data_IF_334793272729
#
_entry.id   IF_334793272729
#
_cell.length_a   1.000
_cell.length_b   1.000
_cell.length_c   1.000
_cell.angle_alpha   90.00
_cell.angle_beta   90.00
_cell.angle_gamma   90.00
#
_symmetry.space_group_name_H-M   'P 1'
#
loop_
_entity.id
_entity.type
_entity.pdbx_description
1 polymer ?
#
# COMPACT_ATOMS: atom_id res chain seq x y z
N UNK A 1 5.22 5.97 6.58
CA UNK A 1 4.33 5.01 6.89
C UNK A 1 5.14 3.77 7.07
N UNK A 2 5.41 2.74 5.96
CA UNK A 2 5.89 1.45 6.19
C UNK A 2 7.24 1.60 7.34
N UNK A 3 8.35 1.69 7.10
CA UNK A 3 9.18 1.88 7.82
C UNK A 3 9.05 2.36 8.79
N UNK A 4 8.49 3.42 9.30
CA UNK A 4 8.20 4.18 10.68
C UNK A 4 7.84 3.08 11.62
N UNK A 5 6.48 2.51 11.05
CA UNK A 5 5.75 1.51 11.66
C UNK A 5 6.47 0.66 12.65
N UNK A 6 7.44 -0.31 11.12
CA UNK A 6 8.30 -0.91 11.64
C UNK A 6 9.64 -0.99 13.04
N UNK A 7 9.81 0.45 12.67
CA UNK A 7 10.45 1.30 13.61
C UNK A 7 9.77 1.35 14.85
N UNK A 8 8.36 1.71 14.88
CA UNK A 8 7.29 2.05 16.01
C UNK A 8 7.03 0.40 16.95
N UNK A 9 7.20 -0.65 16.21
CA UNK A 9 6.57 -1.92 16.34
C UNK A 9 8.02 -2.37 17.25
N UNK A 10 9.40 -2.32 16.58
CA UNK A 10 10.46 -2.91 17.42
C UNK A 10 10.81 -2.19 18.18
N UNK A 11 10.66 -0.20 18.97
CA UNK A 11 10.79 0.22 19.49
C UNK A 11 9.66 -0.16 20.82
N UNK A 12 8.20 -0.64 20.05
CA UNK A 12 7.19 -0.84 21.35
C UNK A 12 7.59 -2.22 21.96
N UNK A 13 8.44 -2.87 20.80
CA UNK A 13 9.40 -4.45 21.97
C UNK A 13 10.45 -4.49 22.75
N UNK A 14 11.20 -3.31 22.48
CA UNK A 14 11.92 -2.71 23.46
C UNK A 14 11.65 -2.47 24.59
N UNK A 15 10.59 -1.16 24.37
CA UNK A 15 10.12 -0.96 25.85
C UNK A 15 9.39 -2.08 26.46
N UNK A 16 8.96 -3.37 26.22
CA UNK A 16 8.21 -4.23 26.52
C UNK A 16 6.85 -3.80 26.52
N UNK A 17 6.11 -3.27 25.65
CA UNK A 17 4.59 -3.04 25.21
C UNK A 17 4.52 -3.77 24.78
N UNK A 18 5.08 -4.61 24.01
CA UNK A 18 4.52 -5.55 22.62
C UNK A 18 5.63 -6.64 22.72
N UNK A 19 5.20 -7.97 22.20
CA UNK A 19 6.10 -8.93 21.97
C UNK A 19 5.90 -9.43 20.24
N UNK A 20 6.94 -8.53 19.38
CA UNK A 20 6.76 -8.85 18.06
C UNK A 20 8.12 -8.83 17.69
N UNK A 21 7.80 -10.22 16.63
CA UNK A 21 9.39 -10.28 16.23
C UNK A 21 9.62 -9.47 15.01
N UNK A 22 10.46 -9.31 14.69
CA UNK A 22 10.67 -8.74 13.31
C UNK A 22 9.99 -8.90 11.89
N UNK A 23 9.78 -9.88 12.41
CA UNK A 23 9.14 -10.34 10.73
C UNK A 23 8.11 -10.00 10.60
N UNK A 24 7.16 -10.08 12.40
CA UNK A 24 5.65 -9.83 12.36
C UNK A 24 5.53 -8.13 12.31
N UNK A 25 7.01 -7.65 13.26
CA UNK A 25 6.50 -6.09 12.85
C UNK A 25 6.92 -5.76 11.21
N UNK A 26 7.66 -6.49 10.60
CA UNK A 26 7.67 -6.03 8.88
C UNK A 26 6.23 -6.23 8.32
N UNK A 27 6.00 -7.05 8.27
CA UNK A 27 4.21 -7.84 8.01
C UNK A 27 3.27 -6.56 8.40
N UNK A 28 3.35 -6.47 9.56
CA UNK A 28 2.29 -5.23 10.31
C UNK A 28 2.67 -3.44 9.71
N UNK A 29 3.94 -3.37 9.27
CA UNK A 29 4.38 -2.35 8.55
C UNK A 29 4.22 -2.11 7.49
N UNK A 30 3.72 -3.36 6.36
CA UNK A 30 2.96 -3.18 5.14
C UNK A 30 1.71 -2.33 5.06
N UNK A 31 1.14 -2.15 6.24
CA UNK A 31 -0.01 -2.09 6.38
C UNK A 31 -0.66 -0.47 5.85
N UNK A 32 0.78 0.52 6.06
CA UNK A 32 0.96 1.62 6.49
C UNK A 32 1.12 1.89 4.97
N UNK A 33 1.65 0.93 3.86
CA UNK A 33 1.76 1.06 2.61
C UNK A 33 -0.03 1.33 1.70
N UNK A 34 -1.07 0.87 2.47
CA UNK A 34 -2.30 0.77 1.64
C UNK A 34 -2.29 0.17 1.01
N UNK A 35 -1.91 -1.07 0.70
CA UNK A 35 -2.24 -1.71 -1.01
C UNK A 35 -2.43 -3.33 -0.02
N UNK A 36 -3.49 -3.36 0.02
CA UNK A 36 -4.93 -5.03 0.47
C UNK A 36 -3.41 -6.66 -0.26
N UNK A 37 -3.81 -6.59 -1.40
CA UNK A 37 -3.24 -7.51 -1.76
C UNK A 37 -1.49 -7.15 -1.99
N UNK A 38 -0.73 -6.68 -1.69
CA UNK A 38 0.61 -6.40 -1.37
C UNK A 38 0.74 -7.39 0.37
N UNK A 39 -0.19 -6.67 1.31
CA UNK A 39 -0.56 -7.01 1.97
C UNK A 39 -0.61 -7.99 2.98
N UNK A 40 -1.91 -8.88 1.91
CA UNK A 40 -1.95 -10.23 2.32
C UNK A 40 -0.30 -10.81 1.72
N UNK A 41 -0.28 -10.78 0.93
CA UNK A 41 0.96 -11.38 0.34
C UNK A 41 1.95 -11.61 0.89
N UNK A 42 2.73 -10.68 2.07
CA UNK A 42 4.04 -10.29 2.63
C UNK A 42 3.41 -11.02 3.65
N UNK A 43 2.10 -10.73 4.36
CA UNK A 43 1.63 -11.25 5.79
C UNK A 43 1.40 -13.06 5.47
N UNK A 44 1.44 -13.79 4.63
CA UNK A 44 0.81 -14.90 4.15
C UNK A 44 2.81 -15.49 4.78
N UNK A 45 3.63 -14.83 4.22
CA UNK A 45 5.04 -15.25 4.02
C UNK A 45 5.35 -14.82 5.20
N UNK A 46 5.80 -13.79 5.93
CA UNK A 46 6.29 -13.42 7.20
C UNK A 46 5.87 -13.83 8.29
N UNK A 47 4.45 -13.40 8.46
CA UNK A 47 3.55 -13.59 9.58
C UNK A 47 2.33 -14.53 9.28
N UNK A 48 2.07 -15.53 9.08
CA UNK A 48 0.43 -16.46 9.03
C UNK A 48 -0.16 -15.91 9.67
N UNK A 49 0.20 -16.10 11.43
CA UNK A 49 -0.55 -16.55 12.35
C UNK A 49 -1.24 -14.67 12.40
N UNK A 50 -0.61 -14.01 11.91
CA UNK A 50 -1.27 -12.55 12.02
C UNK A 50 -2.22 -11.97 11.00
N UNK A 51 -2.22 -12.83 9.70
CA UNK A 51 -2.37 -12.85 8.35
C UNK A 51 -4.36 -11.69 8.44
N UNK A 52 -4.95 -12.66 9.25
CA UNK A 52 -6.30 -12.60 10.09
C UNK A 52 -6.15 -10.89 9.91
N UNK A 53 -6.02 -10.59 11.04
CA UNK A 53 -5.45 -9.50 11.88
C UNK A 53 -5.10 -8.18 10.65
N UNK A 54 -4.02 -8.39 10.30
CA UNK A 54 -3.11 -7.62 9.31
C UNK A 54 -4.46 -7.02 7.79
N UNK A 55 -4.90 -8.57 7.31
CA UNK A 55 -5.70 -8.32 6.13
C UNK A 55 -7.28 -7.55 6.49
N UNK A 56 -8.25 -7.57 7.60
CA UNK A 56 -8.66 -7.10 8.43
C UNK A 56 -8.31 -5.12 8.80
N UNK A 57 -7.46 -5.31 9.39
CA UNK A 57 -6.75 -3.31 9.56
C UNK A 57 -6.48 -3.05 8.26
N UNK A 58 -5.99 -3.75 6.93
CA UNK A 58 -5.41 -2.85 5.73
C UNK A 58 -7.02 -2.34 5.27
N UNK A 59 -8.06 -3.72 4.65
CA UNK A 59 -8.92 -3.04 4.14
C UNK A 59 -9.74 -1.89 4.84
N UNK A 60 -9.74 -1.94 6.35
CA UNK A 60 -10.83 -1.05 7.23
C UNK A 60 -10.14 0.38 7.27
N UNK A 61 -8.69 0.42 7.34
CA UNK A 61 -8.11 1.80 6.89
C UNK A 61 -8.31 2.39 5.45
N UNK A 62 -8.24 1.35 4.87
CA UNK A 62 -7.95 2.18 3.12
C UNK A 62 -9.61 2.51 3.17
N UNK A 63 -10.86 1.87 3.66
CA UNK A 63 -12.43 2.41 4.17
C UNK A 63 -12.26 3.71 5.01
N UNK A 64 -11.26 3.72 5.78
CA UNK A 64 -11.51 5.15 6.48
C UNK A 64 -10.83 6.26 6.12
N UNK A 65 -9.84 6.05 4.73
CA UNK A 65 -8.84 7.08 4.36
C UNK A 65 -9.60 8.80 4.08
N UNK A 66 -11.08 8.94 3.80
CA UNK A 66 -11.75 9.81 3.86
C UNK A 66 -11.80 10.56 5.15
N UNK A 67 -11.62 9.74 6.22
CA UNK A 67 -12.15 10.36 7.56
C UNK A 67 -10.68 10.67 8.25
N UNK A 68 -9.87 10.26 7.93
CA UNK A 68 -8.35 9.88 8.10
C UNK A 68 -7.44 10.88 7.97
N UNK A 69 -7.32 11.02 6.19
CA UNK A 69 -6.51 11.91 5.58
C UNK A 69 -7.42 13.44 6.08
N UNK A 70 -8.33 14.00 5.52
CA UNK A 70 -8.29 15.09 5.63
C UNK A 70 -7.90 15.93 7.30
N UNK A 71 -8.30 15.11 8.25
CA UNK A 71 -8.00 16.12 9.16
C UNK A 71 -6.16 16.61 9.23
N UNK A 72 -5.86 15.47 8.84
CA UNK A 72 -3.95 15.62 9.02
C UNK A 72 -3.79 16.47 7.16
N UNK A 73 -4.42 16.86 6.30
CA UNK A 73 -4.37 17.78 5.41
C UNK A 73 -4.30 19.61 5.85
N UNK A 74 -5.97 19.10 6.69
CA UNK A 74 -5.61 20.09 7.89
C UNK A 74 -4.89 20.48 8.27
N UNK A 75 -3.89 19.90 9.04
CA UNK A 75 -2.96 20.23 9.75
C UNK A 75 -1.88 20.90 9.45
N UNK A 76 -1.42 19.87 8.02
CA UNK A 76 -0.18 20.30 7.61
C UNK A 76 -0.10 21.18 6.36
N UNK A 77 -1.02 21.79 5.59
CA UNK A 77 -1.21 22.31 4.55
C UNK A 77 -1.74 23.77 4.48
N UNK A 78 -1.27 24.62 4.19
CA UNK A 78 -2.35 26.10 4.34
C UNK A 78 -2.72 26.33 3.82
N UNK A 79 -3.77 27.71 3.79
CA UNK A 79 -5.03 27.84 2.28
C UNK A 79 -4.37 28.10 1.11
N UNK A 80 -2.99 29.02 1.03
CA UNK A 80 -2.28 29.35 0.09
C UNK A 80 -1.96 28.19 -1.35
N UNK A 81 -1.03 27.59 -0.59
CA UNK A 81 -0.73 25.71 -1.04
C UNK A 81 -1.35 25.28 -1.76
N UNK A 82 -3.04 25.22 -1.07
CA UNK A 82 -4.44 24.17 -1.39
C UNK A 82 -4.91 25.09 -2.55
N UNK A 83 -4.71 26.18 -2.66
CA UNK A 83 -5.71 27.25 -3.72
C UNK A 83 -4.17 26.73 -5.40
N UNK A 84 -3.37 26.33 -5.13
CA UNK A 84 -2.04 26.17 -6.51
C UNK A 84 -2.98 25.30 -7.11
N UNK A 85 -2.58 26.18 -8.48
CA UNK A 85 -3.10 25.63 -9.75
C UNK A 85 -2.31 24.57 -10.36
N UNK A 86 -2.48 23.05 -10.69
CA UNK A 86 -1.59 22.27 -11.20
C UNK A 86 -1.74 22.15 -12.60
N UNK A 87 -1.11 22.34 -13.47
CA UNK A 87 -0.56 21.97 -15.12
C UNK A 87 -1.32 20.76 -15.00
N UNK A 88 -1.75 20.71 -16.75
CA UNK A 88 -2.20 19.52 -17.35
C UNK A 88 -0.92 18.72 -17.32
N UNK A 89 -1.38 17.59 -16.87
CA UNK A 89 -0.04 16.65 -17.56
C UNK A 89 0.30 16.34 -19.10
N UNK A 90 1.09 16.01 -19.02
CA UNK A 90 1.51 16.28 -20.82
C UNK A 90 0.77 14.72 -21.52
N UNK A 91 0.69 14.85 -22.81
CA UNK A 91 0.40 14.30 -23.23
C UNK A 91 1.44 12.60 -23.64
N UNK A 92 0.52 11.29 -22.92
CA UNK A 92 1.86 10.55 -23.05
C UNK A 92 1.60 9.54 -24.20
N UNK A 93 2.69 9.02 -25.22
CA UNK A 93 1.88 8.45 -26.47
C UNK A 93 1.90 6.86 -25.97
N UNK A 94 1.15 6.33 -27.19
CA UNK A 94 1.11 5.05 -26.97
C UNK A 94 2.33 3.89 -26.55
N UNK A 95 3.00 4.27 -27.51
CA UNK A 95 4.41 3.37 -27.19
C UNK A 95 5.04 3.85 -26.02
N UNK A 96 5.17 4.85 -25.18
CA UNK A 96 5.75 5.27 -23.42
C UNK A 96 4.61 4.37 -22.72
N UNK A 97 3.70 4.36 -22.92
CA UNK A 97 2.72 3.22 -22.20
C UNK A 97 2.85 1.91 -22.13
N UNK A 98 2.97 1.92 -23.30
CA UNK A 98 3.60 -0.13 -23.49
C UNK A 98 4.55 -0.34 -22.79
N UNK A 99 5.84 0.61 -23.16
CA UNK A 99 7.51 0.75 -22.86
C UNK A 99 7.37 0.45 -21.38
N UNK A 100 6.80 1.44 -20.86
CA UNK A 100 6.58 1.66 -19.37
C UNK A 100 6.85 0.79 -18.57
N UNK A 101 5.59 -0.31 -18.31
CA UNK A 101 5.71 -1.74 -17.45
C UNK A 101 6.57 -2.65 -18.03
N UNK A 102 7.78 -2.93 -18.86
CA UNK A 102 8.54 -3.79 -19.55
C UNK A 102 10.04 -2.80 -18.99
N UNK A 103 9.80 -1.49 -18.91
CA UNK A 103 11.05 -0.86 -18.15
C UNK A 103 11.26 -0.99 -16.64
N UNK A 104 10.15 -0.98 -16.30
CA UNK A 104 9.52 -1.08 -14.71
C UNK A 104 10.30 -2.63 -14.18
N UNK A 105 9.80 -3.67 -15.14
CA UNK A 105 10.42 -5.04 -15.14
C UNK A 105 11.35 -5.04 -15.02
N UNK A 106 12.11 -4.93 -16.09
CA UNK A 106 13.56 -4.76 -16.43
C UNK A 106 14.58 -4.34 -15.51
N UNK A 107 14.12 -3.06 -14.96
CA UNK A 107 14.68 -2.87 -13.51
C UNK A 107 14.55 -3.02 -12.41
N UNK A 108 13.05 -3.76 -11.72
CA UNK A 108 12.82 -4.72 -10.61
C UNK A 108 13.88 -6.08 -10.72
N UNK A 109 13.45 -6.66 -12.14
CA UNK A 109 14.68 -7.67 -12.29
C UNK A 109 15.56 -7.92 -12.14
N UNK A 110 16.83 -6.51 -12.34
CA UNK A 110 18.28 -5.72 -11.88
C UNK A 110 18.58 -5.66 -10.22
N UNK A 111 17.57 -4.48 -10.23
CA UNK A 111 17.75 -4.07 -8.71
C UNK A 111 17.28 -4.68 -7.64
N UNK A 112 15.54 -5.15 -7.79
CA UNK A 112 15.22 -5.87 -6.48
C UNK A 112 14.14 -7.09 -6.91
N UNK A 113 15.00 -8.36 -7.27
CA UNK A 113 14.87 -9.30 -8.27
C UNK A 113 13.40 -10.16 -6.72
N UNK A 114 13.50 -9.85 -5.41
CA UNK A 114 12.78 -10.25 -4.79
C UNK A 114 11.00 -9.78 -4.82
N UNK A 115 11.30 -8.55 -5.52
CA UNK A 115 9.39 -7.71 -6.12
C UNK A 115 9.09 -8.35 -7.29
N UNK A 116 9.95 -8.95 -7.94
CA UNK A 116 9.76 -9.41 -9.20
C UNK A 116 8.49 -10.10 -9.18
N UNK A 117 7.98 -10.88 -8.32
CA UNK A 117 6.72 -11.52 -8.44
C UNK A 117 5.45 -10.62 -8.28
N UNK A 118 5.31 -9.47 -7.48
CA UNK A 118 4.39 -8.88 -7.45
C UNK A 118 4.69 -7.44 -8.11
N UNK A 119 5.41 -7.37 -9.11
CA UNK A 119 5.77 -5.84 -9.43
C UNK A 119 5.45 -6.62 -11.07
N UNK A 120 6.20 -8.03 -11.22
CA UNK A 120 6.13 -8.54 -12.65
C UNK A 120 4.21 -9.36 -13.15
N UNK A 121 3.63 -9.24 -11.98
CA UNK A 121 2.17 -9.87 -12.32
C UNK A 121 1.36 -7.96 -12.27
N UNK A 122 1.77 -7.32 -11.83
CA UNK A 122 1.20 -5.98 -12.20
C UNK A 122 1.17 -5.42 -13.52
N UNK A 123 2.98 -5.54 -13.73
CA UNK A 123 3.23 -4.92 -15.25
C UNK A 123 2.75 -5.45 -16.17
N UNK A 124 2.22 -7.16 -15.75
CA UNK A 124 1.69 -7.87 -16.68
C UNK A 124 -0.05 -7.84 -16.93
N UNK A 125 -1.08 -6.76 -15.68
CA UNK A 125 -2.08 -6.41 -16.18
C UNK A 125 -2.02 -5.19 -16.91
N UNK A 126 -0.75 -4.51 -16.71
CA UNK A 126 -0.72 -2.76 -17.07
C UNK A 126 -0.92 -3.34 -18.90
N UNK A 127 0.48 -3.84 -19.18
CA UNK A 127 1.26 -4.60 -20.65
C UNK A 127 -0.13 -4.79 -21.26
N UNK A 128 -1.31 -5.41 -20.36
CA UNK A 128 -2.41 -6.25 -21.43
C UNK A 128 -3.47 -5.27 -21.23
N UNK A 129 -4.06 -3.72 -20.42
CA UNK A 129 -4.28 -3.10 -20.58
C UNK A 129 -4.24 -1.87 -21.85
N UNK A 130 -2.46 -1.86 -21.66
CA UNK A 130 -2.30 -0.93 -22.54
C UNK A 130 -1.72 -1.40 -23.90
N UNK A 131 -1.72 -2.96 -24.02
CA UNK A 131 -1.31 -3.38 -25.49
C UNK A 131 -2.78 -3.26 -26.64
N UNK A 132 -3.65 -2.78 -26.27
CA UNK A 132 -4.57 -2.73 -27.22
C UNK A 132 -5.23 -4.01 -28.73
N UNK A 133 -4.26 -5.01 -27.89
CA UNK A 133 -4.34 -6.61 -29.42
C UNK A 133 -4.71 -7.47 -28.31
N UNK A 134 -4.99 -7.43 -27.03
CA UNK A 134 -5.83 -8.60 -25.75
C UNK A 134 -6.75 -8.42 -25.23
N UNK A 135 -7.74 -6.97 -25.80
CA UNK A 135 -9.26 -6.58 -25.28
C UNK A 135 -9.50 -7.55 -24.67
N UNK A 136 -9.80 -9.14 -24.87
CA UNK A 136 -10.74 -9.89 -24.28
C UNK A 136 -9.94 -10.64 -22.63
N UNK A 137 -8.70 -10.70 -23.18
CA UNK A 137 -7.96 -10.94 -21.63
C UNK A 137 -8.03 -9.71 -20.62
N UNK A 138 -7.58 -8.95 -21.07
CA UNK A 138 -7.63 -7.45 -19.93
C UNK A 138 -8.57 -7.04 -19.50
N UNK A 139 -10.02 -7.72 -20.05
CA UNK A 139 -11.72 -7.33 -19.55
C UNK A 139 -11.60 -8.41 -18.96
N UNK A 140 -11.87 -10.07 -19.08
CA UNK A 140 -11.86 -11.10 -18.14
C UNK A 140 -11.20 -10.79 -16.99
N UNK A 141 -9.80 -10.46 -17.41
CA UNK A 141 -8.51 -10.57 -15.41
C UNK A 141 -9.38 -8.81 -15.03
N UNK A 142 -10.09 -8.36 -15.12
CA UNK A 142 -10.46 -6.98 -14.69
C UNK A 142 -12.00 -7.15 -13.88
N UNK A 143 -12.50 -8.15 -14.59
CA UNK A 143 -14.17 -8.26 -14.16
C UNK A 143 -13.77 -9.53 -13.45
N UNK A 144 -13.95 -10.62 -14.84
CA UNK A 144 -14.66 -11.69 -14.11
C UNK A 144 -13.08 -12.90 -13.32
N UNK A 145 -12.22 -12.41 -13.68
CA UNK A 145 -11.21 -13.47 -12.69
C UNK A 145 -10.74 -12.65 -11.25
N UNK A 146 -11.04 -11.07 -11.60
CA UNK A 146 -10.04 -11.10 -10.50
C UNK A 146 -11.77 -10.84 -9.41
N UNK A 147 -13.02 -11.11 -10.22
CA UNK A 147 -14.06 -11.25 -8.98
C UNK A 147 -14.23 -12.49 -8.59
N UNK A 148 -13.65 -13.55 -8.99
CA UNK A 148 -13.79 -15.11 -8.85
C UNK A 148 -12.80 -15.12 -7.53
N UNK A 149 -11.16 -14.79 -7.59
CA UNK A 149 -10.09 -14.47 -6.93
C UNK A 149 -10.41 -13.81 -5.75
N UNK A 150 -11.07 -12.70 -5.94
CA UNK A 150 -11.70 -12.09 -4.58
C UNK A 150 -12.35 -13.06 -3.61
N UNK A 151 -13.30 -13.71 -4.20
CA UNK A 151 -14.23 -14.35 -3.22
C UNK A 151 -13.43 -15.50 -2.70
N UNK A 152 -12.39 -16.19 -3.66
CA UNK A 152 -11.54 -17.59 -2.60
C UNK A 152 -10.76 -17.11 -1.45
N UNK A 153 -10.28 -15.54 -2.34
CA UNK A 153 -8.89 -14.96 -1.14
C UNK A 153 -10.15 -14.49 -0.06
N UNK A 154 -11.23 -13.79 -0.04
CA UNK A 154 -12.09 -13.59 1.34
C UNK A 154 -12.37 -14.65 1.87
N UNK A 155 -12.87 -15.85 1.55
CA UNK A 155 -12.58 -17.22 1.93
C UNK A 155 -11.35 -17.85 2.85
N UNK A 156 -10.40 -17.50 2.44
CA UNK A 156 -9.21 -18.17 2.96
C UNK A 156 -8.31 -16.89 3.58
N UNK A 157 -8.59 -15.45 3.54
CA UNK A 157 -8.28 -14.46 4.68
C UNK A 157 -9.03 -15.03 6.36
N UNK A 158 -10.64 -15.34 5.98
CA UNK A 158 -11.79 -15.39 6.89
C UNK A 158 -11.36 -16.62 7.33
N UNK A 159 -10.87 -17.35 6.57
CA UNK A 159 -10.65 -18.96 7.15
C UNK A 159 -9.39 -19.20 8.49
N UNK A 160 -8.69 -17.69 8.29
CA UNK A 160 -7.70 -17.36 9.66
C UNK A 160 -7.97 -16.67 10.49
N UNK A 161 -9.26 -15.98 10.21
CA UNK A 161 -9.73 -15.18 11.63
C UNK A 161 -10.37 -16.20 12.60
N UNK A 162 -9.85 -17.26 13.23
CA UNK A 162 -10.62 -17.85 14.72
C UNK A 162 -10.30 -17.16 15.71
N UNK A 163 -11.28 -17.57 16.88
CA UNK A 163 -11.39 -16.41 17.87
C UNK A 163 -9.97 -16.01 18.86
N UNK A 164 -9.43 -17.19 18.99
CA UNK A 164 -8.06 -17.29 19.34
C UNK A 164 -7.01 -16.50 18.49
N UNK A 165 -7.10 -16.50 16.98
CA UNK A 165 -5.97 -15.84 16.89
C UNK A 165 -6.41 -14.36 16.34
N UNK A 166 -7.55 -13.95 16.41
CA UNK A 166 -8.20 -12.46 16.44
C UNK A 166 -8.24 -11.88 17.88
N UNK A 167 -8.60 -12.31 18.78
CA UNK A 167 -9.46 -11.84 20.33
C UNK A 167 -7.98 -11.76 20.74
N UNK A 168 -6.66 -11.44 20.72
CA UNK A 168 -5.66 -11.20 21.54
C UNK A 168 -5.12 -9.67 21.36
N UNK A 169 -4.57 -9.53 22.80
CA UNK A 169 -3.62 -8.16 22.38
C UNK A 169 -3.08 -7.84 21.10
N UNK A 170 -1.96 -8.45 20.64
CA UNK A 170 -1.83 -8.35 19.75
C UNK A 170 -2.06 -7.81 18.36
N UNK A 171 -3.43 -8.26 18.34
CA UNK A 171 -4.30 -8.03 16.62
C UNK A 171 -5.09 -6.62 17.51
N UNK A 172 -5.19 -6.08 18.88
CA UNK A 172 -5.40 -4.46 18.89
C UNK A 172 -3.94 -3.51 18.60
N UNK A 173 -3.21 -4.29 18.95
CA UNK A 173 -1.79 -3.66 18.66
C UNK A 173 -1.49 -3.36 17.28
N UNK A 174 -1.98 -4.21 16.60
CA UNK A 174 -1.78 -3.96 14.96
C UNK A 174 -2.63 -3.18 14.37
N UNK A 175 -3.55 -3.01 15.14
CA UNK A 175 -4.76 -1.92 14.75
C UNK A 175 -4.50 -0.60 15.07
N UNK A 176 -3.94 -0.29 16.08
CA UNK A 176 -3.03 0.77 16.40
C UNK A 176 -2.11 1.57 15.68
N UNK A 177 -1.32 0.41 15.53
CA UNK A 177 -0.22 0.42 14.81
C UNK A 177 -0.41 0.81 13.52
N UNK A 178 -1.62 0.56 12.51
CA UNK A 178 -1.78 0.35 11.15
C UNK A 178 -2.76 1.61 11.06
N UNK A 179 -3.47 2.28 12.11
CA UNK A 179 -3.96 3.70 11.89
C UNK A 179 -2.88 4.56 12.15
N UNK A 180 -2.16 4.61 12.79
CA UNK A 180 -0.81 5.46 13.14
C UNK A 180 0.41 5.42 11.89
N UNK A 181 0.77 3.90 11.32
CA UNK A 181 1.46 4.61 9.34
C UNK A 181 0.97 4.85 8.72
N UNK A 182 -0.56 4.93 8.64
CA UNK A 182 -1.61 5.59 8.02
C UNK A 182 -1.11 7.02 8.34
N UNK A 183 -1.45 7.95 9.24
CA UNK A 183 -1.35 8.86 9.46
C UNK A 183 -0.07 9.37 9.38
N UNK A 184 1.28 8.59 9.39
CA UNK A 184 2.71 8.81 9.29
C UNK A 184 3.18 8.84 7.99
N UNK A 185 1.97 8.07 7.37
CA UNK A 185 2.57 7.94 5.50
C UNK A 185 1.63 9.17 5.10
N UNK A 186 0.49 10.13 5.58
CA UNK A 186 0.05 10.92 4.90
C UNK A 186 0.40 12.23 5.10
N UNK A 187 1.07 12.19 6.68
CA UNK A 187 1.84 13.52 6.85
C UNK A 187 3.31 13.79 6.13
N UNK A 188 4.29 12.10 6.23
CA UNK A 188 4.84 12.43 5.49
C UNK A 188 5.07 12.61 3.81
N UNK A 189 3.88 11.99 3.21
CA UNK A 189 3.47 12.65 2.01
C UNK A 189 3.62 14.30 1.65
N UNK A 190 2.58 15.02 2.38
CA UNK A 190 2.54 16.08 2.39
C UNK A 190 3.49 16.98 2.32
N UNK A 191 4.52 16.60 3.86
CA UNK A 191 5.92 17.24 4.26
C UNK A 191 6.44 16.78 2.83
N UNK A 192 6.66 15.63 2.33
CA UNK A 192 7.54 15.66 0.73
C UNK A 192 7.43 16.56 -0.18
N UNK A 193 5.83 16.78 -0.57
CA UNK A 193 5.56 17.62 -1.08
C UNK A 193 5.53 19.04 -1.11
N UNK A 194 5.83 19.24 -0.04
CA UNK A 194 6.16 20.69 0.77
C UNK A 194 7.44 20.56 0.43
N UNK A 195 8.67 20.00 0.83
CA UNK A 195 9.82 19.78 0.44
C UNK A 195 10.75 20.49 -0.97
N UNK A 196 9.59 19.33 -1.52
CA UNK A 196 9.76 19.69 -3.57
C UNK A 196 9.81 20.32 -3.95
N UNK A 197 8.85 21.64 -3.12
CA UNK A 197 8.38 22.82 -3.78
C UNK A 197 9.31 23.78 -3.21
N UNK A 198 10.48 23.91 -2.63
CA UNK A 198 11.28 24.49 -2.24
C UNK A 198 12.69 24.35 -3.68
N UNK A 199 12.38 22.97 -4.17
CA UNK A 199 13.94 23.27 -5.76
C UNK A 199 13.21 23.05 -6.91
N UNK A 200 11.73 22.65 -6.67
CA UNK A 200 11.49 22.41 -8.22
C UNK A 200 10.77 23.57 -8.78
N UNK A 201 10.85 23.95 -10.22
CA UNK A 201 9.83 25.40 -10.81
C UNK A 201 8.48 25.15 -11.03
N UNK A 202 7.92 23.66 -11.51
CA UNK A 202 6.83 23.54 -11.21
C UNK A 202 6.10 22.66 -9.68
N UNK A 203 5.35 23.52 -9.13
CA UNK A 203 5.04 23.29 -7.74
C UNK A 203 4.35 22.44 -7.57
N UNK A 204 4.28 21.53 -7.02
CA UNK A 204 2.90 20.34 -6.33
C UNK A 204 1.79 21.01 -5.81
N UNK A 205 1.31 20.79 -5.85
CA UNK A 205 -0.56 21.11 -4.57
C UNK A 205 0.20 20.05 -3.34
N UNK A 206 0.62 20.49 -2.50
CA UNK A 206 0.54 19.51 -1.07
C UNK A 206 -0.64 18.68 -0.61
#
# INVERSE_FOLDING_TARGET
GIFGTVAGAVLATDAGLMDFTIQQAAAIGIIGGADGPTSIFIASKLAPELLGAIAVAAYSYMALVPMIQPPIMKLFTNEEERKMVMVQAREVSQSEKIMFPIVVLVLVALCLPSAAPLLGMFCFGNLMKESGVVDRLSDTVQNALINVVTIFLGLGVGSKMSAESFLNFDTLSILILGLTAFCVGTAAGVLMAKTMNLFVKDKVNP
#
